data_IF_634629338296
#
_entry.id   IF_634629338296
#
_cell.length_a   1.000
_cell.length_b   1.000
_cell.length_c   1.000
_cell.angle_alpha   90.00
_cell.angle_beta   90.00
_cell.angle_gamma   90.00
#
_symmetry.space_group_name_H-M   'P 1'
#
loop_
_entity.id
_entity.type
_entity.pdbx_description
1 polymer ?
#
# COMPACT_ATOMS: atom_id res chain seq x y z
N UNK A 1 45.56 -53.12 15.17
CA UNK A 1 44.88 -52.24 14.02
C UNK A 1 44.26 -51.28 14.77
N UNK A 2 45.00 -50.41 14.50
CA UNK A 2 44.43 -48.88 14.96
C UNK A 2 43.35 -48.04 14.37
N UNK A 3 41.82 -48.14 14.87
CA UNK A 3 40.55 -47.79 14.15
C UNK A 3 40.77 -46.32 14.47
N UNK A 4 40.78 -44.96 13.43
CA UNK A 4 40.55 -44.34 13.61
C UNK A 4 40.57 -43.63 12.49
N UNK A 5 39.05 -43.83 11.90
CA UNK A 5 38.77 -42.60 11.07
C UNK A 5 37.00 -42.75 11.49
N UNK A 6 36.87 -41.95 12.48
CA UNK A 6 35.23 -41.60 12.00
C UNK A 6 35.18 -40.39 12.41
N UNK A 7 35.78 -38.77 12.40
CA UNK A 7 35.22 -37.64 12.85
C UNK A 7 35.35 -36.32 11.22
N UNK A 8 36.10 -37.03 10.56
CA UNK A 8 35.36 -36.07 8.68
C UNK A 8 34.15 -36.06 8.54
N UNK A 9 33.54 -36.87 8.66
CA UNK A 9 32.04 -36.74 8.24
C UNK A 9 30.98 -36.34 8.83
N UNK A 10 31.04 -35.86 9.97
CA UNK A 10 30.22 -34.63 10.52
C UNK A 10 30.44 -33.27 10.27
N UNK A 11 31.68 -33.02 9.48
CA UNK A 11 32.15 -31.59 9.22
C UNK A 11 31.75 -30.54 7.63
N UNK A 12 30.97 -31.63 7.08
CA UNK A 12 30.64 -31.57 5.89
C UNK A 12 29.33 -30.55 6.15
N UNK A 13 28.61 -30.66 6.99
CA UNK A 13 26.94 -30.35 6.88
C UNK A 13 26.89 -28.94 7.18
N UNK A 14 28.01 -28.23 6.99
CA UNK A 14 28.11 -26.47 7.49
C UNK A 14 28.15 -25.68 5.77
N UNK A 15 27.80 -26.13 5.19
CA UNK A 15 28.47 -25.48 3.89
C UNK A 15 26.74 -25.36 3.20
N UNK A 16 25.59 -25.44 3.69
CA UNK A 16 24.71 -25.34 3.03
C UNK A 16 24.33 -23.32 3.04
N UNK A 17 25.08 -22.59 2.81
CA UNK A 17 24.48 -21.02 2.13
C UNK A 17 23.32 -20.97 2.00
N UNK A 18 22.29 -21.16 2.32
CA UNK A 18 20.89 -20.83 2.12
C UNK A 18 21.11 -19.20 1.36
N UNK A 19 21.82 -18.90 0.16
CA UNK A 19 21.57 -17.88 -0.62
C UNK A 19 19.76 -17.33 -0.36
N UNK A 20 19.44 -17.26 0.93
CA UNK A 20 18.13 -16.09 0.87
C UNK A 20 18.35 -15.27 -0.02
N UNK A 21 17.74 -15.63 -1.80
CA UNK A 21 17.05 -14.79 -2.67
C UNK A 21 16.12 -13.59 -1.80
N UNK A 22 15.93 -12.60 -1.36
CA UNK A 22 15.63 -11.68 -0.88
C UNK A 22 14.66 -11.95 -2.68
N UNK A 23 13.72 -12.49 -2.61
CA UNK A 23 12.91 -12.54 -3.57
C UNK A 23 12.04 -10.94 -2.88
N UNK A 24 12.17 -9.83 -3.80
CA UNK A 24 11.08 -9.17 -3.55
C UNK A 24 10.28 -8.86 -4.69
N UNK A 25 8.79 -8.82 -4.07
CA UNK A 25 7.65 -8.90 -4.85
C UNK A 25 7.44 -7.71 -6.05
N UNK A 26 7.70 -7.71 -7.02
CA UNK A 26 7.81 -6.78 -8.08
C UNK A 26 6.37 -6.29 -8.33
N UNK A 27 5.53 -6.37 -7.51
CA UNK A 27 4.14 -5.97 -7.56
C UNK A 27 3.57 -4.46 -7.60
N UNK A 28 4.69 -3.77 -7.27
CA UNK A 28 4.56 -2.16 -7.45
C UNK A 28 6.54 -1.45 -8.31
N UNK A 29 5.28 -0.96 -9.11
CA UNK A 29 4.40 -0.06 -9.47
C UNK A 29 3.19 -0.82 -10.54
N UNK A 30 1.79 -0.40 -9.73
CA UNK A 30 0.52 -0.61 -10.28
C UNK A 30 -0.44 0.19 -10.43
N UNK A 31 -2.17 0.02 -10.93
CA UNK A 31 -3.43 0.59 -11.33
C UNK A 31 -3.95 0.11 -10.64
N UNK A 32 -5.05 0.48 -10.10
CA UNK A 32 -6.56 -0.31 -9.76
C UNK A 32 -7.76 0.67 -9.63
N UNK A 33 -8.58 0.08 -10.23
CA UNK A 33 -10.05 1.14 -10.53
C UNK A 33 -11.31 0.60 -9.92
N UNK A 34 -11.86 1.54 -9.64
CA UNK A 34 -13.30 1.06 -9.05
C UNK A 34 -14.66 1.55 -9.67
N UNK A 35 -15.62 2.19 -9.64
CA UNK A 35 -16.74 2.60 -10.02
C UNK A 35 -16.10 4.33 -9.68
N UNK A 36 -15.68 4.47 -8.56
CA UNK A 36 -15.50 5.90 -7.89
C UNK A 36 -14.33 6.07 -7.93
N UNK A 37 -13.42 4.90 -7.55
CA UNK A 37 -12.12 6.02 -7.73
C UNK A 37 -10.65 5.19 -8.61
N UNK A 38 -10.01 5.77 -8.92
CA UNK A 38 -8.66 5.46 -9.51
C UNK A 38 -7.70 5.37 -8.59
N UNK A 39 -6.80 4.65 -8.42
CA UNK A 39 -5.92 4.23 -7.16
C UNK A 39 -4.09 3.89 -7.80
N UNK A 40 -3.44 4.71 -8.05
CA UNK A 40 -2.50 4.47 -8.52
C UNK A 40 -1.46 4.55 -7.15
N UNK A 41 -0.55 3.35 -7.57
CA UNK A 41 1.28 3.38 -6.84
C UNK A 41 2.67 3.40 -7.92
N UNK A 42 2.41 4.52 -8.22
CA UNK A 42 3.74 4.86 -9.99
C UNK A 42 5.03 5.24 -9.15
N UNK A 43 6.33 5.01 -9.99
CA UNK A 43 7.52 5.13 -9.47
C UNK A 43 7.29 6.18 -9.32
N UNK A 44 8.39 6.95 -8.79
CA UNK A 44 8.65 8.27 -8.04
C UNK A 44 9.15 9.07 -9.17
N UNK A 45 8.52 10.39 -9.72
CA UNK A 45 9.13 10.67 -11.11
C UNK A 45 10.08 11.53 -10.76
N UNK A 46 10.84 12.35 -9.77
CA UNK A 46 11.83 13.13 -9.50
C UNK A 46 11.74 13.16 -8.12
N UNK A 47 13.29 12.72 -8.29
CA UNK A 47 14.23 12.91 -6.48
C UNK A 47 14.78 14.20 -6.51
N UNK A 48 14.42 15.30 -5.73
CA UNK A 48 14.91 16.06 -4.75
C UNK A 48 15.89 15.82 -3.70
N UNK A 49 16.66 16.95 -3.76
CA UNK A 49 17.39 16.53 -2.58
C UNK A 49 17.50 16.27 -1.30
N UNK A 50 15.85 16.71 -0.64
CA UNK A 50 14.73 16.52 0.18
C UNK A 50 14.19 14.81 0.38
N UNK A 51 14.06 14.63 -0.83
CA UNK A 51 12.85 13.27 -0.76
C UNK A 51 13.62 12.04 0.14
N UNK A 52 12.88 11.46 0.75
CA UNK A 52 13.34 9.73 1.05
C UNK A 52 13.52 9.26 -0.13
N UNK A 53 14.68 8.50 -0.13
CA UNK A 53 15.01 7.64 -1.42
C UNK A 53 15.47 6.16 -1.22
N UNK A 54 14.57 5.32 -1.62
CA UNK A 54 14.78 3.78 -1.18
C UNK A 54 16.18 3.05 -1.30
N UNK A 55 16.82 2.51 -0.27
CA UNK A 55 17.08 2.09 0.37
C UNK A 55 17.36 0.56 0.19
N UNK A 56 18.57 -0.08 -0.55
CA UNK A 56 18.67 -1.30 -1.14
C UNK A 56 18.67 -2.29 -0.02
N UNK A 57 17.86 -3.30 -0.46
CA UNK A 57 17.56 -4.39 0.68
C UNK A 57 16.85 -4.01 1.66
N UNK A 58 16.40 -2.86 2.27
CA UNK A 58 15.05 -2.68 3.00
C UNK A 58 13.65 -2.20 2.60
N UNK A 59 14.13 -1.01 2.04
CA UNK A 59 12.36 -0.15 0.98
C UNK A 59 12.90 0.14 -0.03
N UNK A 60 11.63 -0.11 -0.97
CA UNK A 60 11.41 1.05 -1.82
C UNK A 60 10.61 2.24 -2.04
N UNK A 61 10.41 3.59 -2.85
CA UNK A 61 9.79 4.59 -2.75
C UNK A 61 9.26 4.51 -3.72
N UNK A 62 7.75 5.04 -3.60
CA UNK A 62 6.94 5.41 -4.22
C UNK A 62 5.87 6.31 -4.51
N UNK A 63 5.45 6.88 -5.76
CA UNK A 63 4.08 7.83 -5.69
C UNK A 63 2.82 7.44 -5.81
N UNK A 64 2.47 7.71 -4.55
CA UNK A 64 0.78 7.31 -4.56
C UNK A 64 -0.05 7.92 -5.13
N UNK A 65 -1.63 7.78 -6.20
CA UNK A 65 -2.23 9.26 -6.52
C UNK A 65 -3.80 8.17 -6.42
N UNK A 66 -4.97 9.38 -5.41
CA UNK A 66 -6.01 9.12 -5.54
C UNK A 66 -6.72 9.81 -6.23
N UNK A 67 -7.44 9.58 -7.50
CA UNK A 67 -8.73 10.03 -8.33
C UNK A 67 -10.13 9.66 -8.02
N UNK A 68 -10.98 11.08 -7.91
CA UNK A 68 -12.52 10.49 -7.63
C UNK A 68 -12.40 10.24 -9.45
N UNK A 69 -13.34 9.49 -9.95
CA UNK A 69 -13.63 8.70 -11.33
C UNK A 69 -14.68 8.83 -11.14
N UNK A 70 -15.58 8.80 -10.23
CA UNK A 70 -16.98 8.83 -9.85
C UNK A 70 -17.84 10.10 -10.21
N UNK A 71 -19.35 9.46 -11.07
CA UNK A 71 -19.85 10.93 -11.70
C UNK A 71 -19.52 12.00 -10.43
N UNK A 72 -20.05 12.13 -9.48
CA UNK A 72 -20.15 13.22 -8.49
C UNK A 72 -19.27 13.48 -7.26
N UNK A 73 -19.27 14.56 -6.87
CA UNK A 73 -18.68 15.19 -5.77
C UNK A 73 -18.63 13.97 -4.27
N UNK A 74 -17.76 14.29 -3.61
CA UNK A 74 -17.73 13.56 -1.80
C UNK A 74 -17.25 13.83 -1.32
N UNK A 75 -17.55 13.63 0.05
CA UNK A 75 -17.00 14.62 1.41
C UNK A 75 -16.59 13.66 2.20
N UNK A 76 -16.18 14.61 2.74
CA UNK A 76 -15.19 13.78 4.03
C UNK A 76 -14.40 12.63 3.57
N UNK A 77 -13.80 12.76 2.81
CA UNK A 77 -12.52 11.33 2.32
C UNK A 77 -11.71 11.20 3.05
N UNK A 78 -11.44 9.73 3.33
CA UNK A 78 -10.34 9.52 4.00
C UNK A 78 -10.09 8.67 2.92
N UNK A 79 -8.43 8.65 3.29
CA UNK A 79 -7.43 7.48 2.78
C UNK A 79 -6.36 6.82 3.78
N UNK A 80 -6.42 6.34 3.75
CA UNK A 80 -5.27 5.43 4.70
C UNK A 80 -4.71 4.09 3.79
N UNK A 81 -3.23 3.89 3.80
CA UNK A 81 -2.71 3.66 3.66
C UNK A 81 -1.51 2.76 4.30
N UNK A 82 -1.93 1.03 4.14
CA UNK A 82 -1.05 0.14 5.32
C UNK A 82 0.11 -1.08 4.30
N UNK A 83 1.12 -1.20 5.15
CA UNK A 83 1.52 -2.27 4.30
C UNK A 83 1.15 -3.66 5.40
N UNK A 84 1.46 -4.89 4.66
CA UNK A 84 1.60 -5.97 5.58
C UNK A 84 3.23 -6.08 6.32
N UNK A 85 3.22 -6.91 7.44
CA UNK A 85 4.53 -7.44 8.13
C UNK A 85 4.37 -9.15 7.96
N UNK A 86 5.51 -9.47 7.65
CA UNK A 86 5.43 -10.89 6.87
C UNK A 86 5.06 -11.94 8.59
N UNK A 87 4.17 -12.71 8.04
CA UNK A 87 4.00 -13.77 9.42
C UNK A 87 3.21 -13.11 10.47
N UNK A 88 2.63 -12.17 10.33
CA UNK A 88 1.83 -11.27 10.89
C UNK A 88 0.42 -10.96 10.36
N UNK A 89 -0.23 -10.99 11.19
CA UNK A 89 -2.06 -9.85 10.78
C UNK A 89 -1.65 -8.70 10.66
N UNK A 90 -0.68 -8.03 11.30
CA UNK A 90 -0.72 -6.08 12.16
C UNK A 90 0.02 -5.91 10.64
N UNK A 91 -0.50 -4.95 10.19
CA UNK A 91 -0.47 -4.24 9.09
C UNK A 91 0.46 -3.18 9.79
N UNK A 92 1.36 -2.36 9.57
CA UNK A 92 1.71 -1.07 9.41
C UNK A 92 1.14 0.24 8.59
N UNK A 93 0.90 1.15 9.44
CA UNK A 93 0.43 2.37 8.44
C UNK A 93 1.93 3.05 8.13
N UNK A 94 1.54 3.78 6.76
CA UNK A 94 2.28 3.86 5.62
C UNK A 94 1.92 5.58 5.86
N UNK A 95 0.98 5.98 5.91
CA UNK A 95 -0.11 7.65 5.77
C UNK A 95 -1.66 7.13 5.78
N UNK A 96 -2.21 8.32 6.52
CA UNK A 96 -3.21 8.78 6.75
C UNK A 96 -3.58 9.95 5.99
N UNK A 97 -4.61 10.23 4.74
CA UNK A 97 -4.77 11.84 4.02
C UNK A 97 -6.34 11.72 4.25
N UNK A 98 -6.79 12.88 4.40
CA UNK A 98 -8.16 13.23 4.28
C UNK A 98 -8.31 14.51 3.14
N UNK A 99 -9.62 14.61 2.83
CA UNK A 99 -10.10 15.46 2.32
C UNK A 99 -11.55 16.19 1.94
N UNK A 100 -11.79 17.16 3.01
CA UNK A 100 -13.30 17.37 3.44
C UNK A 100 -14.63 17.46 2.15
N UNK A 101 -13.57 17.98 0.95
CA UNK A 101 -14.89 17.68 -0.09
C UNK A 101 -13.53 17.01 -1.71
N UNK A 102 -14.30 16.04 -2.30
CA UNK A 102 -13.50 16.04 -3.79
C UNK A 102 -14.22 16.24 -4.58
N UNK A 103 -14.58 16.95 -5.87
CA UNK A 103 -15.12 17.03 -7.02
C UNK A 103 -14.85 16.01 -7.99
N UNK A 104 -15.67 15.31 -8.59
CA UNK A 104 -15.45 14.55 -9.89
C UNK A 104 -14.05 14.89 -10.94
N UNK A 105 -13.61 13.63 -11.03
CA UNK A 105 -11.87 13.76 -12.03
C UNK A 105 -11.05 14.77 -11.09
N UNK A 106 -10.98 15.12 -10.05
CA UNK A 106 -10.54 15.43 -9.26
C UNK A 106 -9.19 14.51 -8.69
N UNK A 107 -7.90 14.11 -8.81
CA UNK A 107 -6.78 13.94 -7.67
C UNK A 107 -6.96 14.64 -6.25
N UNK A 108 -7.15 14.04 -5.48
CA UNK A 108 -7.56 14.68 -4.00
C UNK A 108 -6.08 14.08 -3.19
N UNK A 109 -5.87 12.96 -3.50
CA UNK A 109 -4.42 12.82 -2.84
C UNK A 109 -3.18 12.35 -3.20
N UNK A 110 -2.22 13.10 -2.98
CA UNK A 110 -0.98 12.20 -3.59
C UNK A 110 0.21 12.58 -2.18
N UNK A 111 0.89 11.12 -3.02
CA UNK A 111 2.13 11.42 -1.49
C UNK A 111 3.18 10.88 -2.83
N UNK A 112 3.94 11.67 -2.65
CA UNK A 112 5.38 11.38 -3.67
C UNK A 112 6.62 10.72 -3.39
N UNK A 113 6.71 9.90 -2.44
CA UNK A 113 7.76 9.01 -2.17
C UNK A 113 7.96 8.37 -0.64
N UNK A 114 6.49 7.45 -0.82
CA UNK A 114 6.35 6.44 0.26
C UNK A 114 7.44 5.27 0.86
N UNK A 115 7.65 5.42 1.47
CA UNK A 115 8.65 3.65 1.89
C UNK A 115 8.10 2.41 1.94
N UNK A 116 7.74 1.81 1.26
CA UNK A 116 7.38 0.29 1.31
C UNK A 116 8.85 -0.68 1.69
N UNK A 117 8.37 -1.55 2.43
CA UNK A 117 9.44 -2.41 2.69
C UNK A 117 10.06 -3.72 1.85
N UNK A 118 10.72 -3.97 1.45
CA UNK A 118 10.99 -5.16 -0.24
C UNK A 118 10.43 -6.37 1.32
N UNK A 119 10.17 -6.17 2.29
CA UNK A 119 10.04 -7.78 2.83
C UNK A 119 8.26 -7.69 2.88
N UNK A 120 6.89 -5.94 2.25
CA UNK A 120 6.12 -6.53 2.07
C UNK A 120 5.84 -6.95 0.82
N UNK A 121 4.40 -8.04 1.05
CA UNK A 121 3.79 -8.56 -0.14
C UNK A 121 2.66 -7.79 -0.79
N UNK A 122 2.41 -6.88 0.68
CA UNK A 122 1.08 -6.12 0.12
C UNK A 122 0.74 -5.03 0.77
N UNK A 123 0.52 -4.01 -0.71
CA UNK A 123 -0.53 -2.54 -0.08
C UNK A 123 -1.66 -2.70 -0.11
N UNK A 124 -2.14 -2.24 1.32
CA UNK A 124 -3.51 -1.83 1.75
C UNK A 124 -3.91 -0.77 1.35
N UNK A 125 -5.04 -0.42 0.32
CA UNK A 125 -5.71 1.21 0.43
C UNK A 125 -7.14 0.69 1.12
N UNK A 126 -7.21 1.69 1.76
CA UNK A 126 -8.28 1.81 2.48
C UNK A 126 -9.18 3.34 1.84
N UNK A 127 -10.26 3.25 0.88
CA UNK A 127 -11.06 4.48 0.92
C UNK A 127 -12.52 4.90 2.05
N UNK A 128 -12.39 5.69 2.38
CA UNK A 128 -14.43 5.93 2.70
C UNK A 128 -14.53 7.26 2.42
N UNK A 129 -15.53 7.70 2.36
CA UNK A 129 -15.83 8.95 1.87
C UNK A 129 -17.91 8.77 2.17
N UNK A 130 -18.04 10.03 1.77
CA UNK A 130 -19.80 9.82 2.22
C UNK A 130 -20.52 10.91 0.83
N UNK A 131 -21.61 10.51 0.57
CA UNK A 131 -22.58 11.53 -0.08
C UNK A 131 -22.43 13.34 0.76
N UNK A 132 -22.86 13.88 -0.18
CA UNK A 132 -23.41 15.25 0.59
C UNK A 132 -23.71 14.79 2.11
N UNK A 133 -22.81 15.81 3.24
CA UNK A 133 -22.89 15.15 4.31
C UNK A 133 -24.01 15.55 5.32
N UNK A 134 -25.27 16.17 4.70
CA UNK A 134 -26.38 15.85 4.94
C UNK A 134 -27.72 16.27 3.81
N UNK A 135 -28.53 15.35 3.89
CA UNK A 135 -30.33 15.65 2.85
C UNK A 135 -30.85 16.41 3.97
N UNK A 136 -31.48 17.93 3.53
CA UNK A 136 -33.04 18.03 4.19
C UNK A 136 -34.04 17.66 3.69
N UNK A 137 -34.36 16.78 4.66
CA UNK A 137 -35.90 16.66 4.80
C UNK A 137 -36.95 17.56 4.38
N UNK A 138 -37.99 17.77 3.75
CA UNK A 138 -39.38 18.62 3.55
C UNK A 138 -39.67 19.07 4.97
N UNK A 139 -39.06 18.54 6.44
CA UNK A 139 -39.78 18.81 7.72
C UNK A 139 -38.39 20.17 8.07
N UNK A 140 -37.83 20.04 7.30
CA UNK A 140 -36.53 20.66 8.00
C UNK A 140 -35.51 20.26 8.42
N UNK A 141 -35.58 18.85 8.54
CA UNK A 141 -34.55 17.71 9.31
C UNK A 141 -33.59 17.62 8.36
N UNK A 142 -32.16 17.77 9.03
CA UNK A 142 -31.43 17.12 8.45
C UNK A 142 -30.67 15.98 9.00
N UNK A 143 -30.44 15.35 7.89
CA UNK A 143 -30.25 13.60 7.97
C UNK A 143 -28.64 13.46 7.21
N UNK A 144 -27.98 12.40 8.16
CA UNK A 144 -26.94 12.43 7.81
C UNK A 144 -26.58 11.52 6.07
N UNK A 145 -25.78 12.46 5.20
CA UNK A 145 -25.23 11.51 4.19
C UNK A 145 -24.50 10.05 4.34
N UNK A 146 -25.34 8.66 3.54
CA UNK A 146 -24.62 7.87 3.23
C UNK A 146 -23.25 7.88 3.21
N UNK A 147 -22.57 6.70 4.02
CA UNK A 147 -20.74 6.93 4.29
C UNK A 147 -20.60 5.44 3.00
N UNK A 148 -19.73 5.23 3.03
CA UNK A 148 -19.28 4.12 1.51
C UNK A 148 -17.76 4.00 2.63
N UNK A 149 -17.33 2.92 2.18
CA UNK A 149 -16.50 2.12 1.74
C UNK A 149 -15.35 1.34 1.03
N UNK A 150 -14.36 1.65 0.55
CA UNK A 150 -14.39 0.92 -0.65
C UNK A 150 -12.03 0.36 0.01
N UNK A 151 -11.61 -0.92 -0.90
CA UNK A 151 -10.47 -1.63 -0.25
C UNK A 151 -10.04 -2.20 -1.37
N UNK A 152 -8.78 -1.44 -1.62
CA UNK A 152 -7.75 -1.73 -2.69
C UNK A 152 -6.84 -2.83 -1.63
N UNK A 153 -6.44 -3.36 -2.87
CA UNK A 153 -4.81 -4.30 -2.29
C UNK A 153 -4.16 -4.53 -3.90
N UNK A 154 -3.23 -4.42 -3.28
CA UNK A 154 -1.72 -4.19 -4.22
C UNK A 154 -1.28 -5.57 -3.38
N UNK A 155 -1.32 -6.68 -4.47
CA UNK A 155 -0.47 -7.85 -3.74
C UNK A 155 -0.04 -8.28 -5.52
N UNK A 156 0.96 -9.39 -5.51
CA UNK A 156 1.93 -9.72 -6.65
C UNK A 156 0.58 -11.13 -7.01
N UNK A 157 0.66 -10.89 -8.48
CA UNK A 157 -0.12 -12.08 -9.32
C UNK A 157 1.00 -13.12 -8.97
N UNK A 158 0.52 -14.20 -8.08
CA UNK A 158 1.26 -15.54 -8.31
C UNK A 158 1.02 -16.19 -9.78
N UNK A 159 2.02 -16.27 -10.77
CA UNK A 159 1.95 -16.77 -11.65
C UNK A 159 2.39 -18.47 -11.75
#
# INVERSE_FOLDING_TARGET
MKKTVSSLLLLLCMITTNQVYAYSPQSLPSSQNSKQWKVNIDEVKKTDKGMLQSKKGVFHTYHFSVQNIGKTEVYNVRVEVFRNEPKTETKYELFSLKEARLASGKTGFEHANFPVSVKADKVDVMITWQEHPFRAMRSGQKVEGRKFKEHFVFKESTK
#
